data_IF_534182844758
#
_entry.id   IF_534182844758
#
_cell.length_a   1.000
_cell.length_b   1.000
_cell.length_c   1.000
_cell.angle_alpha   90.00
_cell.angle_beta   90.00
_cell.angle_gamma   90.00
#
_symmetry.space_group_name_H-M   'P 1'
#
loop_
_entity.id
_entity.type
_entity.pdbx_description
1 polymer ?
#
# COMPACT_ATOMS: atom_id res chain seq x y z
N UNK A 1 13.07 -0.64 -24.01
CA UNK A 1 13.57 -0.53 -22.36
C UNK A 1 12.12 0.05 -21.63
N UNK A 2 11.86 -0.70 -21.28
CA UNK A 2 10.48 -0.67 -20.60
C UNK A 2 10.40 -0.24 -19.40
N UNK A 3 9.54 0.62 -18.64
CA UNK A 3 9.79 1.10 -17.05
C UNK A 3 10.01 -0.19 -15.89
N UNK A 4 9.90 -1.01 -16.69
CA UNK A 4 9.84 -2.16 -15.40
C UNK A 4 10.66 -3.10 -15.72
N UNK A 5 11.95 -3.18 -16.92
CA UNK A 5 13.26 -3.33 -17.11
C UNK A 5 14.18 -2.82 -16.16
N UNK A 6 13.88 -2.00 -15.16
CA UNK A 6 14.65 -1.55 -14.38
C UNK A 6 14.78 -1.98 -12.75
N UNK A 7 15.97 -2.77 -12.62
CA UNK A 7 15.83 -3.28 -11.43
C UNK A 7 15.39 -2.92 -10.33
N UNK A 8 15.39 -1.40 -10.58
CA UNK A 8 15.40 -0.03 -9.41
C UNK A 8 14.29 -0.01 -8.84
N UNK A 9 13.37 -0.20 -10.24
CA UNK A 9 11.76 -0.41 -10.03
C UNK A 9 10.81 -1.18 -9.35
N UNK A 10 11.92 -2.70 -9.92
CA UNK A 10 11.38 -3.87 -9.45
C UNK A 10 11.75 -4.20 -7.89
N UNK A 11 12.61 -3.85 -7.35
CA UNK A 11 13.26 -3.70 -5.84
C UNK A 11 12.78 -2.61 -5.22
N UNK A 12 11.64 -1.57 -5.64
CA UNK A 12 11.10 -0.09 -5.06
C UNK A 12 9.83 -1.12 -4.82
N UNK A 13 8.86 -2.09 -5.89
CA UNK A 13 7.93 -2.30 -5.89
C UNK A 13 8.12 -3.47 -4.76
N UNK A 14 8.98 -4.27 -4.28
CA UNK A 14 9.31 -5.33 -3.96
C UNK A 14 9.63 -5.15 -2.12
N UNK A 15 10.39 -3.70 -2.07
CA UNK A 15 10.04 -3.04 -0.66
C UNK A 15 8.98 -2.46 -0.37
N UNK A 16 8.38 -1.77 -1.43
CA UNK A 16 7.12 -1.13 -1.03
C UNK A 16 5.73 -2.38 -0.36
N UNK A 17 5.76 -3.95 -0.90
CA UNK A 17 4.90 -4.95 -0.51
C UNK A 17 5.39 -5.63 0.94
N UNK A 18 6.97 -5.24 0.81
CA UNK A 18 7.27 -5.46 2.46
C UNK A 18 6.85 -4.71 3.49
N UNK A 19 7.00 -4.05 2.86
CA UNK A 19 6.40 -2.74 3.82
C UNK A 19 5.31 -2.81 4.25
N UNK A 20 4.20 -2.65 3.46
CA UNK A 20 3.26 -2.88 3.31
C UNK A 20 2.57 -4.31 4.35
N UNK A 21 3.13 -4.95 4.20
CA UNK A 21 2.61 -6.19 4.91
C UNK A 21 3.40 -6.42 6.49
N UNK A 22 4.54 -5.82 6.27
CA UNK A 22 4.87 -5.45 7.95
C UNK A 22 3.86 -4.25 8.53
N UNK A 23 3.74 -3.61 8.61
CA UNK A 23 2.41 -2.35 8.36
C UNK A 23 1.58 -2.84 8.96
N UNK A 24 0.77 -4.33 8.43
CA UNK A 24 -0.84 -4.73 8.36
C UNK A 24 0.32 -5.48 9.65
N UNK A 25 0.68 -6.70 10.05
CA UNK A 25 1.21 -7.20 10.76
C UNK A 25 1.40 -6.51 12.26
N UNK A 26 2.02 -5.10 11.93
CA UNK A 26 1.81 -4.13 13.40
C UNK A 26 0.97 -3.92 13.69
N UNK A 27 -0.32 -3.63 12.60
CA UNK A 27 -1.42 -2.49 12.73
C UNK A 27 -2.32 -3.59 14.01
N UNK A 28 -2.11 -4.95 13.75
CA UNK A 28 -2.98 -5.78 14.70
C UNK A 28 -2.20 -5.84 16.42
N UNK A 29 -1.58 -5.08 16.31
CA UNK A 29 -1.31 -4.52 17.87
C UNK A 29 -1.49 -3.00 17.99
N UNK A 30 -2.23 -2.16 17.09
CA UNK A 30 -2.33 -0.68 17.57
C UNK A 30 -3.37 -0.27 18.50
N UNK A 31 -4.32 -1.38 18.62
CA UNK A 31 -4.62 -1.08 20.33
C UNK A 31 -3.68 -0.81 21.72
N UNK A 32 -2.89 -1.59 21.18
CA UNK A 32 -1.73 -1.61 22.51
C UNK A 32 -0.68 -0.31 22.48
N UNK A 33 -0.75 0.26 21.79
CA UNK A 33 0.11 1.54 21.14
C UNK A 33 -0.05 2.41 22.20
N UNK A 34 1.04 3.11 22.59
CA UNK A 34 1.01 4.62 23.36
C UNK A 34 0.50 5.62 22.26
N UNK A 35 0.31 6.77 22.68
CA UNK A 35 -0.33 7.97 21.91
C UNK A 35 0.81 8.24 20.48
N UNK A 36 2.15 8.36 20.97
CA UNK A 36 3.21 8.32 19.93
C UNK A 36 3.40 7.14 18.93
N UNK A 37 3.32 5.87 19.62
CA UNK A 37 3.84 4.65 18.94
C UNK A 37 2.20 5.00 17.71
N UNK A 38 0.92 5.67 18.11
CA UNK A 38 -0.15 5.50 17.50
C UNK A 38 0.13 6.91 16.00
N UNK A 39 0.71 7.61 16.57
CA UNK A 39 1.06 8.71 15.52
C UNK A 39 2.20 8.27 14.77
N UNK A 40 3.18 7.66 15.22
CA UNK A 40 4.17 7.03 14.50
C UNK A 40 3.17 5.98 13.47
N UNK A 41 3.01 5.18 13.81
CA UNK A 41 2.21 4.28 13.12
C UNK A 41 1.01 4.45 11.77
N UNK A 42 0.54 5.75 12.16
CA UNK A 42 -0.28 6.74 11.17
C UNK A 42 0.73 7.12 10.29
N UNK A 43 1.33 7.75 10.50
CA UNK A 43 2.60 8.51 9.67
C UNK A 43 3.35 7.38 8.31
N UNK A 44 3.81 6.48 9.25
CA UNK A 44 4.52 5.25 8.77
C UNK A 44 3.63 4.75 7.69
N UNK A 45 2.05 4.58 7.66
CA UNK A 45 0.88 3.82 6.65
C UNK A 45 0.71 5.05 5.55
N UNK A 46 0.75 6.25 5.99
CA UNK A 46 0.30 7.52 5.35
C UNK A 46 1.51 7.47 4.11
N UNK A 47 3.00 7.48 4.46
CA UNK A 47 3.75 7.36 4.13
C UNK A 47 3.74 6.46 2.71
N UNK A 48 3.45 5.07 3.29
CA UNK A 48 3.23 3.97 2.10
C UNK A 48 2.01 4.43 1.31
N UNK A 49 1.32 4.67 1.73
CA UNK A 49 -0.19 4.94 0.53
C UNK A 49 0.34 5.96 -0.33
N UNK A 50 0.84 6.91 -0.43
CA UNK A 50 1.55 8.22 -1.33
C UNK A 50 2.72 7.16 -2.22
N UNK A 51 3.40 6.64 -1.53
CA UNK A 51 4.75 5.61 -2.18
C UNK A 51 3.76 4.71 -3.03
N UNK A 52 2.42 4.19 -3.10
CA UNK A 52 1.92 3.01 -3.41
C UNK A 52 0.97 3.97 -4.46
N UNK A 53 0.30 4.92 -4.40
CA UNK A 53 -0.62 5.96 -5.18
C UNK A 53 0.61 6.29 -6.26
N UNK A 54 1.69 6.59 -5.92
CA UNK A 54 2.94 7.02 -7.17
C UNK A 54 3.26 5.48 -7.72
N UNK A 55 3.50 4.84 -7.24
CA UNK A 55 4.19 3.61 -8.28
C UNK A 55 2.62 3.23 -9.16
N UNK A 56 1.45 3.06 -8.42
CA UNK A 56 0.62 2.59 -9.38
C UNK A 56 0.09 3.99 -10.44
N UNK A 57 0.52 5.01 -10.19
CA UNK A 57 0.31 6.16 -10.93
C UNK A 57 1.63 5.90 -12.49
N UNK A 58 2.82 5.45 -11.74
CA UNK A 58 3.66 5.08 -12.74
C UNK A 58 3.76 3.98 -13.55
N UNK A 59 2.74 3.38 -13.12
CA UNK A 59 2.04 1.84 -13.47
C UNK A 59 1.39 1.57 -14.39
N UNK A 60 0.15 2.80 -14.50
CA UNK A 60 -0.72 3.32 -15.53
C UNK A 60 -0.23 3.81 -16.57
N UNK A 61 0.59 4.70 -16.24
CA UNK A 61 1.13 5.25 -17.68
C UNK A 61 2.04 3.96 -18.19
N UNK A 62 2.69 3.69 -17.84
CA UNK A 62 3.93 2.12 -18.50
C UNK A 62 2.96 1.46 -19.72
N UNK A 63 3.22 1.60 -21.04
CA UNK A 63 3.24 0.79 -22.08
C UNK A 63 3.87 -0.49 -21.60
N UNK A 64 4.55 -1.21 -20.36
CA UNK A 64 5.52 -2.35 -20.70
C UNK A 64 4.42 -3.50 -20.22
N UNK A 65 4.23 -4.66 -21.21
CA UNK A 65 3.49 -5.67 -21.15
C UNK A 65 3.90 -6.32 -19.67
N UNK A 66 5.24 -6.17 -19.19
CA UNK A 66 5.28 -6.98 -18.03
C UNK A 66 4.92 -6.59 -16.75
N UNK A 67 4.66 -5.05 -16.90
CA UNK A 67 3.73 -3.82 -15.89
C UNK A 67 2.14 -4.90 -16.21
N UNK A 68 1.62 -4.76 -17.22
CA UNK A 68 0.05 -5.00 -17.19
C UNK A 68 0.24 -6.59 -16.83
N UNK A 69 0.97 -7.31 -16.71
CA UNK A 69 1.04 -8.47 -16.26
C UNK A 69 0.78 -8.64 -14.71
N UNK A 70 1.44 -8.01 -14.29
CA UNK A 70 1.80 -8.09 -12.71
C UNK A 70 0.35 -7.21 -12.16
N UNK A 71 -0.32 -6.48 -12.94
CA UNK A 71 -1.70 -5.76 -12.48
C UNK A 71 -2.85 -6.90 -12.42
N UNK A 72 -2.86 -7.35 -13.91
CA UNK A 72 -4.02 -8.55 -13.86
C UNK A 72 -3.58 -9.52 -12.75
N UNK A 73 -2.09 -9.94 -12.39
CA UNK A 73 -1.73 -11.01 -11.23
C UNK A 73 -1.95 -10.22 -10.30
N UNK A 74 -2.36 -8.77 -9.54
CA UNK A 74 -2.45 -8.37 -8.38
C UNK A 74 -4.28 -8.35 -8.31
N UNK A 75 -4.98 -8.02 -9.45
CA UNK A 75 -6.15 -7.89 -9.46
C UNK A 75 -6.70 -9.59 -9.20
N UNK A 76 -6.31 -10.12 -9.45
CA UNK A 76 -6.89 -11.65 -9.58
C UNK A 76 -6.41 -12.49 -8.02
N UNK A 77 -5.40 -11.89 -7.38
CA UNK A 77 -5.44 -11.93 -5.62
C UNK A 77 -6.42 -11.34 -5.04
N UNK A 78 -6.61 -9.93 -5.34
CA UNK A 78 -7.23 -9.12 -4.58
C UNK A 78 -8.91 -9.79 -4.95
N UNK A 79 -9.31 -10.44 -6.69
CA UNK A 79 -10.47 -10.57 -6.85
C UNK A 79 -11.04 -11.98 -6.07
N UNK A 80 -9.82 -12.48 -5.52
CA UNK A 80 -9.87 -14.03 -5.15
C UNK A 80 -10.26 -13.65 -3.61
N UNK A 81 -10.08 -12.43 -2.90
CA UNK A 81 -10.33 -11.93 -1.95
C UNK A 81 -11.47 -10.87 -2.36
N UNK A 82 -12.70 -10.83 -2.82
CA UNK A 82 -13.48 -10.29 -2.97
C UNK A 82 -13.90 -8.58 -3.69
N UNK A 83 -12.08 -8.09 -3.67
CA UNK A 83 -11.85 -6.67 -3.47
C UNK A 83 -11.18 -6.45 -4.87
N UNK A 84 -11.66 -5.13 -5.07
CA UNK A 84 -10.64 -4.34 -5.95
C UNK A 84 -9.57 -3.51 -5.45
N UNK A 85 -8.49 -3.32 -6.52
CA UNK A 85 -7.28 -1.95 -5.70
C UNK A 85 -7.69 -1.12 -4.96
N UNK A 86 -8.78 0.09 -5.99
CA UNK A 86 -9.56 0.73 -5.53
C UNK A 86 -10.04 0.79 -4.15
N UNK A 87 -10.68 -0.72 -4.19
CA UNK A 87 -12.02 -0.76 -2.79
C UNK A 87 -10.39 -1.24 -1.77
N UNK A 88 -9.41 -1.65 -1.99
CA UNK A 88 -8.62 -2.01 -1.12
C UNK A 88 -7.81 -0.44 -0.67
N UNK A 89 -7.45 0.29 -1.15
CA UNK A 89 -7.42 1.75 -1.22
C UNK A 89 -8.32 2.47 -0.19
N UNK A 90 -9.39 2.60 -0.55
CA UNK A 90 -10.71 3.21 0.20
C UNK A 90 -10.95 2.70 1.67
N UNK A 91 -10.84 1.04 1.80
CA UNK A 91 -10.71 0.89 2.69
C UNK A 91 -9.66 1.47 3.69
N UNK A 92 -8.28 1.34 3.23
CA UNK A 92 -7.38 1.89 3.95
C UNK A 92 -7.17 3.47 4.44
N UNK A 93 -7.87 3.98 3.35
CA UNK A 93 -7.76 5.22 3.64
C UNK A 93 -9.00 5.64 4.64
N UNK A 94 -9.95 5.39 4.81
CA UNK A 94 -10.93 5.05 6.18
C UNK A 94 -10.39 4.58 7.33
N UNK A 95 -9.52 3.61 6.98
CA UNK A 95 -9.28 2.82 8.64
C UNK A 95 -8.04 3.90 8.78
N UNK A 96 -7.43 4.53 8.28
CA UNK A 96 -6.34 5.31 8.79
C UNK A 96 -7.02 6.79 8.89
N UNK A 97 -8.24 7.33 8.74
CA UNK A 97 -9.03 8.37 9.04
C UNK A 97 -9.45 8.17 10.29
N UNK A 98 -9.95 6.79 10.48
CA UNK A 98 -10.72 6.39 12.33
C UNK A 98 -9.91 6.31 12.93
N UNK A 99 -8.15 5.59 12.57
CA UNK A 99 -7.37 5.58 13.56
C UNK A 99 -6.95 7.02 14.23
N UNK A 100 -6.79 7.96 13.18
CA UNK A 100 -6.46 9.57 13.38
C UNK A 100 -7.67 10.39 14.40
N UNK A 101 -9.00 9.65 13.87
CA UNK A 101 -9.82 10.35 15.00
C UNK A 101 -10.08 9.67 16.41
N UNK A 102 -8.56 8.88 16.87
CA UNK A 102 -8.97 7.89 18.03
C UNK A 102 -7.37 8.36 18.88
N UNK A 103 -6.78 9.52 18.13
CA UNK A 103 -5.44 9.99 18.61
C UNK A 103 -6.09 11.68 19.75
N UNK A 104 -7.10 12.40 18.66
CA UNK A 104 -7.96 13.71 19.05
C UNK A 104 -8.68 13.64 19.89
N UNK A 105 -9.14 12.42 19.94
CA UNK A 105 -9.94 11.94 21.71
C UNK A 105 -9.64 12.12 22.95
#
# INVERSE_FOLDING_TARGET
MGFFDSEIVQEEAKQLFQDYQSLIQLGGNYGKFDREGKLMYIEQMEAIMDRYKVFMKRFELSEDFSAQMMVEQLKTQLGQAGMTPQQMFDQMAQTLARMKSQIDK
#
